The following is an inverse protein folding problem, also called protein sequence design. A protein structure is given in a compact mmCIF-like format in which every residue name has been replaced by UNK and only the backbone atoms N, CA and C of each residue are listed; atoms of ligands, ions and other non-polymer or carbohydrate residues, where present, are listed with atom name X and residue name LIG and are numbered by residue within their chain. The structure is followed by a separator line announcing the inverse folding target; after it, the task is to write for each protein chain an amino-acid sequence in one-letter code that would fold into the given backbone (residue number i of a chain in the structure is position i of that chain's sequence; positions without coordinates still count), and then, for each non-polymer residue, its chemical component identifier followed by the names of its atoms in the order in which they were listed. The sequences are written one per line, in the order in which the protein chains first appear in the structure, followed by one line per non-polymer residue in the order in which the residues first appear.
data_IF_387250172128
#
_entry.id   IF_387250172128
#
_cell.length_a   1.000
_cell.length_b   1.000
_cell.length_c   1.000
_cell.angle_alpha   90.00
_cell.angle_beta   90.00
_cell.angle_gamma   90.00
#
_symmetry.space_group_name_H-M   'P 1'
#
loop_
_entity.id
_entity.type
_entity.pdbx_description
1 polymer ?
#
# COMPACT_ATOMS: atom_id res chain seq x y z
N UNK A 1 -21.47 4.24 3.45
CA UNK A 1 -20.05 4.64 3.58
C UNK A 1 -19.34 3.63 2.50
N UNK A 2 -18.68 4.67 1.89
CA UNK A 2 -17.69 3.33 1.24
C UNK A 2 -16.72 3.03 1.62
N UNK A 3 -15.88 1.54 1.13
CA UNK A 3 -14.33 1.39 1.03
C UNK A 3 -13.46 1.96 0.19
N UNK A 4 -12.38 2.29 0.13
CA UNK A 4 -12.02 3.34 -0.53
C UNK A 4 -10.78 2.37 -1.42
N UNK A 5 -10.17 1.98 -2.26
CA UNK A 5 -8.91 1.39 -2.82
C UNK A 5 -8.11 2.47 -2.44
N UNK A 6 -6.95 2.43 -2.52
CA UNK A 6 -5.67 3.46 -2.22
C UNK A 6 -4.56 3.32 -3.33
N UNK A 7 -4.12 3.96 -4.15
CA UNK A 7 -3.94 3.80 -5.34
C UNK A 7 -2.43 4.89 -5.44
N UNK A 8 -1.45 4.71 -6.24
CA UNK A 8 -0.69 5.90 -6.55
C UNK A 8 -1.48 6.70 -8.01
N UNK A 9 -1.29 8.43 -7.94
CA UNK A 9 -1.44 9.44 -8.98
C UNK A 9 -1.20 8.61 -10.27
N UNK A 10 0.24 8.67 -10.15
CA UNK A 10 1.05 7.94 -11.06
C UNK A 10 1.44 6.73 -10.94
N UNK A 11 1.70 6.44 -12.52
CA UNK A 11 1.74 4.68 -12.77
C UNK A 11 3.81 4.73 -12.37
N UNK A 12 3.31 3.37 -12.02
CA UNK A 12 4.85 3.22 -12.04
C UNK A 12 5.30 1.56 -12.81
N UNK A 13 6.36 1.87 -13.16
CA UNK A 13 6.55 0.32 -13.98
C UNK A 13 8.40 -0.24 -12.70
N UNK A 14 8.36 0.29 -11.89
CA UNK A 14 9.76 -0.32 -11.27
C UNK A 14 8.92 -1.99 -10.60
N UNK A 15 9.70 -2.48 -10.82
CA UNK A 15 9.25 -3.80 -10.45
C UNK A 15 10.63 -3.99 -9.23
N UNK A 16 9.73 -4.99 -8.29
CA UNK A 16 10.95 -5.23 -6.93
C UNK A 16 10.54 -6.94 -7.15
N UNK A 17 12.01 -7.63 -6.86
CA UNK A 17 12.07 -9.08 -6.09
C UNK A 17 12.33 -8.80 -4.77
N UNK A 18 11.70 -9.65 -4.02
CA UNK A 18 12.19 -9.99 -2.57
C UNK A 18 13.09 -11.09 -2.49
N UNK A 19 14.36 -10.51 -1.91
CA UNK A 19 15.44 -11.82 -1.67
C UNK A 19 15.16 -12.08 -0.52
N UNK A 20 14.94 -11.43 0.57
CA UNK A 20 14.76 -11.87 2.22
C UNK A 20 14.09 -11.15 2.35
N UNK A 21 13.02 -11.52 3.95
CA UNK A 21 12.37 -11.09 4.29
C UNK A 21 11.75 -9.46 4.76
N UNK A 22 13.04 -8.85 4.65
CA UNK A 22 12.84 -7.43 4.70
C UNK A 22 14.17 -6.92 3.60
N UNK A 23 14.42 -7.26 2.61
CA UNK A 23 15.09 -6.81 1.53
C UNK A 23 14.64 -7.18 0.35
N UNK A 24 14.96 -6.01 -1.02
CA UNK A 24 13.88 -6.05 -1.92
C UNK A 24 14.96 -6.02 -2.84
N UNK A 25 15.13 -6.22 -3.99
CA UNK A 25 16.11 -5.94 -5.47
C UNK A 25 15.09 -4.93 -6.14
N UNK A 26 15.48 -4.39 -6.89
CA UNK A 26 15.02 -3.68 -8.44
C UNK A 26 15.36 -4.74 -9.31
N UNK A 27 14.39 -5.36 -10.14
CA UNK A 27 14.71 -6.19 -11.46
C UNK A 27 13.99 -5.54 -12.42
N UNK A 28 13.08 -3.98 -12.24
CA UNK A 28 13.37 -3.38 -13.55
C UNK A 28 13.11 -2.02 -13.26
N UNK A 29 13.69 -0.76 -13.89
CA UNK A 29 13.83 0.71 -13.14
C UNK A 29 12.69 0.81 -13.42
N UNK A 30 12.51 2.14 -12.60
CA UNK A 30 11.68 2.68 -12.71
C UNK A 30 11.00 4.09 -11.71
N UNK A 31 9.68 4.45 -11.67
CA UNK A 31 9.85 5.67 -10.42
C UNK A 31 9.19 5.05 -8.98
N UNK A 32 10.35 5.63 -8.00
CA UNK A 32 9.66 5.11 -6.50
C UNK A 32 8.69 5.90 -6.45
N UNK A 33 7.23 5.11 -6.81
CA UNK A 33 5.95 5.80 -6.14
C UNK A 33 5.90 5.25 -4.75
N UNK A 34 4.71 6.48 -4.08
CA UNK A 34 4.36 6.15 -2.80
C UNK A 34 3.98 5.03 -2.28
N UNK A 35 3.69 3.97 -3.02
CA UNK A 35 3.24 2.78 -3.59
C UNK A 35 3.67 1.93 -4.29
N UNK A 36 3.90 0.84 -4.13
CA UNK A 36 5.13 -0.38 -4.72
C UNK A 36 4.68 -1.58 -4.14
N UNK A 37 3.87 -2.22 -5.52
CA UNK A 37 2.88 -3.61 -5.13
C UNK A 37 2.88 -3.91 -6.40
N UNK A 38 3.21 -5.85 -6.68
CA UNK A 38 3.04 -6.47 -7.40
C UNK A 38 1.89 -7.96 -6.86
N UNK A 39 1.36 -7.91 -6.44
CA UNK A 39 0.15 -8.87 -6.14
C UNK A 39 1.20 -9.61 -4.88
N UNK A 40 2.51 -9.76 -4.11
CA UNK A 40 2.89 -10.23 -3.72
C UNK A 40 3.34 -9.74 -2.31
N UNK A 41 3.56 -8.40 -2.60
CA UNK A 41 3.55 -7.66 -1.19
C UNK A 41 2.79 -5.73 -1.67
N UNK A 42 2.82 -5.59 -0.82
CA UNK A 42 2.38 -3.97 -0.51
C UNK A 42 3.44 -3.13 0.16
N UNK A 43 4.19 -2.29 -0.53
CA UNK A 43 4.94 -1.60 -0.01
C UNK A 43 4.22 -0.28 -0.10
N UNK A 44 4.85 0.58 1.05
CA UNK A 44 3.85 2.15 0.74
C UNK A 44 5.25 2.89 1.50
N UNK A 45 5.43 3.91 0.96
CA UNK A 45 6.48 5.06 1.64
C UNK A 45 6.35 4.94 3.14
N UNK A 46 7.53 5.70 4.07
CA UNK A 46 7.64 5.48 5.11
C UNK A 46 6.49 6.59 6.09
N UNK A 47 6.59 7.75 5.43
CA UNK A 47 6.04 8.77 5.37
C UNK A 47 4.40 8.49 5.48
N UNK A 48 3.93 7.61 5.54
CA UNK A 48 2.52 7.31 6.14
C UNK A 48 2.28 5.64 7.35
N UNK A 49 2.90 5.92 7.29
CA UNK A 49 3.52 4.72 9.11
C UNK A 49 2.53 4.83 10.03
N UNK A 50 2.48 6.32 10.22
CA UNK A 50 1.64 6.69 11.80
C UNK A 50 0.32 6.69 10.95
N UNK A 51 -0.08 6.82 9.77
CA UNK A 51 -1.50 6.48 9.43
C UNK A 51 -2.29 5.32 9.26
N UNK A 52 -1.36 4.30 9.30
CA UNK A 52 -1.95 2.86 9.24
C UNK A 52 -1.51 2.30 10.66
N UNK A 53 -0.69 2.95 11.34
CA UNK A 53 -0.69 2.66 13.07
C UNK A 53 -2.15 2.99 13.53
N UNK A 54 -3.14 3.90 13.23
CA UNK A 54 -4.23 4.03 13.76
C UNK A 54 -5.14 2.46 13.59
N UNK A 55 -4.83 1.76 12.65
CA UNK A 55 -5.43 0.47 12.52
C UNK A 55 -4.56 -0.90 12.82
N UNK A 56 -3.54 -0.77 13.49
CA UNK A 56 -2.67 -1.23 14.31
C UNK A 56 -3.20 -2.89 14.32
N UNK A 57 -4.60 -3.31 14.73
CA UNK A 57 -4.90 -4.36 15.28
C UNK A 57 -4.77 -5.05 13.32
N UNK A 58 -5.14 -4.44 12.72
CA UNK A 58 -5.43 -5.08 11.40
C UNK A 58 -4.25 -4.82 10.47
N UNK A 59 -2.96 -4.30 10.68
CA UNK A 59 -1.99 -4.17 9.91
C UNK A 59 -0.53 -4.31 10.79
N UNK A 60 0.23 -5.16 10.36
CA UNK A 60 1.62 -5.14 10.65
C UNK A 60 2.87 -4.37 9.63
N UNK A 61 3.33 -3.97 10.07
CA UNK A 61 4.12 -2.53 9.52
C UNK A 61 5.59 -2.99 9.65
N UNK A 62 6.96 -3.38 8.36
CA UNK A 62 7.60 -3.82 8.82
C UNK A 62 8.67 -2.94 7.50
N UNK A 63 9.72 -2.32 8.27
CA UNK A 63 10.99 -1.65 7.45
C UNK A 63 11.35 -2.43 6.43
N UNK A 64 11.50 -1.77 5.67
CA UNK A 64 12.15 -2.56 4.01
C UNK A 64 13.54 -1.90 3.55
N UNK A 65 14.33 -2.54 3.29
CA UNK A 65 15.34 -1.93 2.09
C UNK A 65 15.11 -2.55 0.55
N UNK A 66 15.26 -1.40 0.15
CA UNK A 66 15.32 -1.58 -1.52
C UNK A 66 16.57 -1.12 -2.28
N UNK A 67 17.40 -2.36 -2.71
CA UNK A 67 18.48 -2.31 -3.20
C UNK A 67 18.18 -2.24 -4.86
N UNK A 68 19.17 -1.25 -5.31
CA UNK A 68 19.31 -1.10 -6.98
C UNK A 68 20.70 -1.41 -7.09
N UNK A 69 21.26 -2.39 -7.30
CA UNK A 69 22.33 -3.14 -7.76
C UNK A 69 23.28 -2.43 -9.23
N UNK A 70 21.96 -1.61 -10.03
CA UNK A 70 22.43 -1.23 -11.18
C UNK A 70 23.00 -0.06 -10.95
N UNK A 71 22.79 1.05 -10.15
CA UNK A 71 23.00 2.15 -10.03
C UNK A 71 23.59 2.39 -8.40
N UNK A 72 23.81 1.03 -7.47
CA UNK A 72 24.55 1.00 -6.42
C UNK A 72 24.19 1.52 -5.01
N UNK A 73 22.96 1.84 -4.88
CA UNK A 73 22.14 2.31 -4.07
C UNK A 73 20.89 1.80 -3.46
N UNK A 74 20.79 1.93 -2.26
CA UNK A 74 19.74 1.27 -1.08
C UNK A 74 18.93 2.65 -0.89
N UNK A 75 17.45 2.28 -0.85
CA UNK A 75 16.05 3.14 -0.51
C UNK A 75 15.79 2.27 0.92
N UNK A 76 15.69 3.21 2.14
CA UNK A 76 14.97 3.06 3.20
C UNK A 76 13.66 3.35 3.35
N UNK A 77 13.51 4.43 2.29
CA UNK A 77 11.92 4.99 2.73
C UNK A 77 10.99 4.60 2.86
N UNK A 78 10.93 2.97 2.47
CA UNK A 78 9.36 2.15 2.36
C UNK A 78 9.29 1.04 3.60
N UNK A 79 8.26 0.73 3.86
CA UNK A 79 7.83 -0.07 5.19
C UNK A 79 6.88 -0.90 4.08
N UNK A 80 6.60 -2.24 4.51
CA UNK A 80 5.60 -3.05 4.27
C UNK A 80 4.52 -3.17 4.86
N UNK A 81 3.37 -3.28 4.25
CA UNK A 81 2.41 -3.23 4.97
C UNK A 81 1.87 -5.00 4.82
N UNK A 82 1.54 -5.81 6.28
CA UNK A 82 1.06 -7.06 6.05
C UNK A 82 -0.26 -7.04 6.95
N UNK A 83 -1.12 -6.73 5.97
CA UNK A 83 -2.40 -6.98 6.36
C UNK A 83 -3.02 -8.31 6.48
N UNK A 84 -3.72 -8.41 8.21
CA UNK A 84 -4.10 -9.18 9.28
C UNK A 84 -5.81 -9.19 8.30
N UNK A 85 -6.68 -8.26 7.96
CA UNK A 85 -7.92 -8.43 7.24
C UNK A 85 -7.46 -8.50 5.77
N UNK A 86 -8.44 -9.16 4.88
CA UNK A 86 -8.55 -9.40 3.49
C UNK A 86 -9.99 -9.42 3.22
N UNK A 87 -10.03 -8.39 2.25
CA UNK A 87 -11.27 -8.18 1.29
C UNK A 87 -11.45 -8.55 0.10
N UNK A 88 -12.57 -9.11 -0.56
CA UNK A 88 -12.60 -9.38 -1.59
C UNK A 88 -14.00 -8.95 -2.43
N UNK A 89 -14.07 -8.88 -3.93
CA UNK A 89 -14.83 -8.54 -4.31
C UNK A 89 -16.08 -8.90 -3.67
N UNK A 90 -16.77 -10.15 -3.48
CA UNK A 90 -17.48 -11.12 -3.12
C UNK A 90 -17.83 -10.23 -1.43
N UNK A 91 -16.98 -9.79 -0.60
CA UNK A 91 -16.93 -9.44 0.58
C UNK A 91 -17.35 -8.34 0.92
N UNK A 92 -16.52 -7.31 -0.08
CA UNK A 92 -16.39 -5.46 0.24
C UNK A 92 -18.08 -5.16 0.53
N UNK A 93 -19.00 -5.59 0.46
CA UNK A 93 -20.31 -4.86 0.77
C UNK A 93 -20.47 -5.04 1.83
N UNK A 94 -20.40 -5.99 2.38
CA UNK A 94 -20.78 -6.11 3.73
C UNK A 94 -19.71 -6.18 4.93
N UNK A 95 -18.85 -5.41 5.00
CA UNK A 95 -17.83 -5.51 5.21
C UNK A 95 -18.06 -3.92 6.58
N UNK A 96 -17.98 -4.24 7.64
CA UNK A 96 -17.90 -3.19 9.24
C UNK A 96 -16.70 -2.11 8.38
N UNK A 97 -17.23 -1.04 8.40
CA UNK A 97 -15.95 0.61 7.36
C UNK A 97 -16.13 1.27 8.64
N UNK A 98 -16.53 1.24 9.90
CA UNK A 98 -16.86 2.39 10.44
C UNK A 98 -15.26 2.33 11.48
N UNK A 99 -15.02 3.51 11.69
CA UNK A 99 -13.53 3.87 12.64
C UNK A 99 -12.58 3.81 11.45
N UNK A 100 -11.12 3.10 11.97
CA UNK A 100 -10.07 3.51 11.32
C UNK A 100 -9.69 1.75 10.87
N UNK A 101 -10.26 1.85 9.74
CA UNK A 101 -10.42 0.00 9.04
C UNK A 101 -9.32 0.10 7.76
N UNK A 102 -8.61 -1.15 7.61
CA UNK A 102 -7.57 -0.98 6.27
C UNK A 102 -7.94 -2.97 6.38
N UNK A 103 -7.94 -3.11 4.93
CA UNK A 103 -7.50 -4.76 4.72
C UNK A 103 -6.59 -4.58 3.66
N UNK A 104 -6.25 -5.54 2.88
CA UNK A 104 -5.75 -6.06 1.99
C UNK A 104 -6.25 -6.98 0.76
N UNK A 105 -5.74 -7.14 -0.23
CA UNK A 105 -6.29 -7.92 -1.50
C UNK A 105 -5.02 -8.25 -2.71
N UNK A 106 -4.38 -8.96 -2.86
CA UNK A 106 -3.75 -9.03 -4.18
C UNK A 106 -2.92 -8.11 -4.59
N UNK A 107 -2.22 -7.27 -3.92
CA UNK A 107 -1.21 -6.23 -3.31
C UNK A 107 -1.60 -4.83 -3.47
N UNK A 108 -3.06 -4.67 -3.34
CA UNK A 108 -3.69 -3.69 -3.05
C UNK A 108 -4.55 -3.54 -2.12
N UNK A 109 -4.60 -2.25 -1.44
CA UNK A 109 -5.02 -1.45 -0.49
C UNK A 109 -6.38 -1.07 -0.33
N UNK A 110 -7.07 -1.47 0.52
CA UNK A 110 -8.58 -1.13 0.87
C UNK A 110 -8.88 -0.60 2.42
N UNK A 111 -9.67 0.83 2.33
CA UNK A 111 -8.88 1.83 3.49
C UNK A 111 -10.90 2.05 3.68
N UNK A 112 -10.89 2.07 5.37
CA UNK A 112 -12.28 2.74 5.59
C UNK A 112 -12.26 4.69 5.07
N UNK A 113 -13.51 5.52 5.31
CA UNK A 113 -13.83 6.57 4.82
C UNK A 113 -12.56 7.69 5.79
N UNK A 114 -12.68 7.24 6.63
CA UNK A 114 -11.66 7.50 7.97
C UNK A 114 -10.38 7.93 8.09
N UNK A 115 -9.96 6.54 7.37
CA UNK A 115 -8.23 6.02 7.60
C UNK A 115 -7.65 6.90 5.44
N UNK A 116 -9.37 6.80 4.72
CA UNK A 116 -8.61 7.42 4.00
C UNK A 116 -8.72 9.41 3.76
N UNK A 117 -9.53 9.69 4.53
CA UNK A 117 -9.56 11.19 4.74
C UNK A 117 -8.17 11.41 5.25
N UNK A 118 -7.55 10.71 6.56
CA UNK A 118 -5.83 11.10 7.04
C UNK A 118 -5.25 10.77 5.91
N UNK A 119 -5.07 10.08 4.86
CA UNK A 119 -3.95 9.75 3.77
C UNK A 119 -4.22 10.76 2.75
N UNK A 120 -5.26 11.29 3.09
CA UNK A 120 -5.85 12.30 1.80
C UNK A 120 -4.64 13.67 2.11
N UNK A 121 -4.87 13.69 3.47
CA UNK A 121 -4.42 15.00 4.11
C UNK A 121 -2.90 14.94 3.61
N UNK A 122 -2.26 13.87 4.37
CA UNK A 122 -1.04 13.11 4.05
C UNK A 122 -0.28 13.47 2.87
N UNK A 123 -1.40 12.93 1.60
CA UNK A 123 -0.51 12.84 0.32
C UNK A 123 -0.06 13.64 -0.17
N UNK A 124 -0.37 15.01 -0.40
CA UNK A 124 0.05 16.64 -1.08
C UNK A 124 -0.13 15.81 -2.72
N UNK A 125 -1.21 15.06 -2.44
CA UNK A 125 -1.67 14.27 -4.02
C UNK A 125 -0.92 13.36 -5.11
N UNK A 126 -0.37 12.74 -3.98
CA UNK A 126 0.67 11.46 -4.45
C UNK A 126 -0.43 10.11 -4.69
N UNK A 127 -1.06 9.96 -3.51
CA UNK A 127 -2.38 9.11 -4.23
C UNK A 127 -3.69 9.12 -4.56
N UNK A 128 -4.14 8.61 -5.27
CA UNK A 128 -5.39 8.44 -5.76
C UNK A 128 -6.67 7.63 -4.78
N UNK A 129 -7.76 7.40 -4.91
CA UNK A 129 -8.91 6.79 -3.97
C UNK A 129 -9.94 6.90 -4.66
N UNK A 130 -10.55 5.61 -4.97
CA UNK A 130 -11.74 5.32 -5.89
C UNK A 130 -12.26 4.49 -5.05
N UNK A 131 -13.70 3.83 -5.27
CA UNK A 131 -14.61 3.32 -4.01
C UNK A 131 -14.53 2.08 -4.92
N UNK A 132 -14.54 0.65 -3.84
CA UNK A 132 -14.26 -0.22 -3.93
C UNK A 132 -12.95 -0.99 -4.96
N UNK A 133 -13.91 -1.71 -5.27
CA UNK A 133 -12.99 -2.69 -7.05
C UNK A 133 -13.49 -1.75 -8.44
N UNK A 134 -14.17 -0.70 -8.61
CA UNK A 134 -14.47 0.10 -9.39
C UNK A 134 -13.44 0.09 -10.71
N UNK A 135 -12.00 -0.27 -10.52
CA UNK A 135 -11.01 -0.70 -11.82
C UNK A 135 -10.65 -1.98 -12.27
N UNK A 136 -11.26 -2.67 -11.37
CA UNK A 136 -11.15 -4.19 -12.13
C UNK A 136 -12.19 -4.85 -12.98
N UNK A 137 -12.80 -3.84 -13.27
CA UNK A 137 -13.96 -4.17 -14.74
C UNK A 137 -13.58 -4.45 -15.82
#
# INVERSE_FOLDING_TARGET
MHIWNVDNTDFTNLLLWRNERDIFRVIQDGNYCSILNNGSYTLINKKYEDIFLLAFDQVNVRPVRIHDYQFNSVVEDYIELIFLNIITPETIDYEQNVGYKVWGFNGHIFVSQALKDELAQASRNDLNFSPGFSYFS
#
